data_IF_441134251311
#
_entry.id   IF_441134251311
#
_cell.length_a   1.000
_cell.length_b   1.000
_cell.length_c   1.000
_cell.angle_alpha   90.00
_cell.angle_beta   90.00
_cell.angle_gamma   90.00
#
_symmetry.space_group_name_H-M   'P 1'
#
loop_
_entity.id
_entity.type
_entity.pdbx_description
1 polymer ?
#
# COMPACT_ATOMS: atom_id res chain seq x y z
N UNK A 1 -1.57 8.37 -68.96
CA UNK A 1 -1.29 7.97 -67.46
C UNK A 1 -0.68 8.68 -66.71
N UNK A 2 -1.58 8.98 -65.60
CA UNK A 2 -1.30 9.61 -64.83
C UNK A 2 -1.10 8.08 -63.17
N UNK A 3 0.22 7.75 -63.28
CA UNK A 3 0.15 6.72 -61.57
C UNK A 3 0.29 7.67 -60.04
N UNK A 4 -0.43 7.26 -59.86
CA UNK A 4 -0.70 8.27 -57.89
C UNK A 4 -0.42 6.94 -57.34
N UNK A 5 0.75 7.52 -56.76
CA UNK A 5 1.36 6.27 -55.84
C UNK A 5 0.23 6.71 -54.52
N UNK A 6 0.43 6.07 -53.85
CA UNK A 6 -0.49 5.90 -52.79
C UNK A 6 0.69 5.67 -51.75
N UNK A 7 1.63 6.58 -51.04
CA UNK A 7 2.41 6.06 -49.72
C UNK A 7 1.71 5.69 -48.49
N UNK A 8 2.20 4.71 -48.12
CA UNK A 8 1.31 4.08 -46.90
C UNK A 8 2.13 4.45 -45.93
N UNK A 9 1.97 5.29 -44.51
CA UNK A 9 2.68 5.55 -43.85
C UNK A 9 2.65 4.91 -42.15
N UNK A 10 3.09 3.65 -42.34
CA UNK A 10 3.30 2.25 -41.14
C UNK A 10 3.71 3.43 -39.72
N UNK A 11 3.19 3.84 -39.10
CA UNK A 11 2.56 4.14 -37.66
C UNK A 11 3.66 3.06 -37.07
N UNK A 12 4.85 3.17 -36.66
CA UNK A 12 5.40 2.40 -35.68
C UNK A 12 5.29 2.66 -34.45
N UNK A 13 4.22 1.96 -33.67
CA UNK A 13 3.62 2.01 -32.21
C UNK A 13 4.92 1.32 -31.66
N UNK A 14 5.71 2.72 -31.26
CA UNK A 14 7.16 2.25 -30.01
C UNK A 14 6.27 1.58 -28.73
N UNK A 15 6.04 0.50 -28.47
CA UNK A 15 5.56 0.28 -27.01
C UNK A 15 7.08 0.64 -26.17
N UNK A 16 6.53 1.46 -25.49
CA UNK A 16 7.52 2.17 -24.51
C UNK A 16 7.39 0.38 -23.36
N UNK A 17 8.54 0.14 -23.03
CA UNK A 17 8.56 -0.95 -22.20
C UNK A 17 7.82 -0.77 -20.83
N UNK A 18 6.71 -1.09 -20.19
CA UNK A 18 6.48 -0.72 -18.79
C UNK A 18 7.63 -1.45 -18.37
N UNK A 19 8.21 -1.12 -17.51
CA UNK A 19 9.87 -1.55 -16.96
C UNK A 19 8.59 -2.01 -15.46
N UNK A 20 8.60 -3.28 -15.55
CA UNK A 20 7.79 -4.00 -15.02
C UNK A 20 8.44 -3.81 -13.37
N UNK A 21 7.55 -3.64 -12.40
CA UNK A 21 8.22 -3.18 -10.76
C UNK A 21 8.84 -4.55 -10.61
N UNK A 22 9.61 -4.65 -9.96
CA UNK A 22 10.49 -5.51 -9.29
C UNK A 22 10.43 -5.54 -7.75
N UNK A 23 9.32 -6.32 -7.27
CA UNK A 23 9.38 -6.72 -5.51
C UNK A 23 10.45 -7.11 -4.74
N UNK A 24 11.27 -6.42 -3.85
CA UNK A 24 12.55 -7.22 -3.60
C UNK A 24 12.43 -6.64 -1.44
N UNK A 25 13.04 -7.75 -1.34
CA UNK A 25 12.90 -7.47 0.35
C UNK A 25 13.67 -6.25 0.83
N UNK A 26 14.32 -5.12 0.37
CA UNK A 26 14.05 -3.87 0.33
C UNK A 26 13.27 -2.61 0.13
N UNK A 27 12.22 -2.76 -0.78
CA UNK A 27 10.85 -2.42 -1.29
C UNK A 27 10.26 -2.75 -0.60
N UNK A 28 9.66 -4.19 -0.57
CA UNK A 28 8.14 -4.74 -0.30
C UNK A 28 8.43 -5.27 0.68
N UNK A 29 9.26 -5.84 1.94
CA UNK A 29 9.11 -6.33 3.21
C UNK A 29 9.18 -5.57 3.99
N UNK A 30 7.89 -5.57 4.85
CA UNK A 30 8.08 -5.17 6.45
C UNK A 30 9.50 -4.67 7.35
N UNK A 31 9.88 -3.76 7.44
CA UNK A 31 11.03 -3.49 7.99
C UNK A 31 10.84 -2.70 9.49
N UNK A 32 11.40 -3.23 10.82
CA UNK A 32 11.22 -2.37 12.27
C UNK A 32 10.52 -1.08 12.68
N UNK A 33 9.72 -1.15 13.32
CA UNK A 33 9.52 0.35 13.07
C UNK A 33 7.69 0.41 11.84
N UNK A 34 7.95 0.10 11.02
CA UNK A 34 7.07 0.26 10.34
C UNK A 34 5.58 -0.12 11.25
N UNK A 35 4.58 1.02 10.44
CA UNK A 35 3.33 1.22 11.13
C UNK A 35 2.25 1.83 10.21
N UNK A 36 1.00 0.64 10.00
CA UNK A 36 0.36 0.85 9.21
C UNK A 36 -1.16 0.76 9.39
N UNK A 37 -2.07 1.69 9.24
CA UNK A 37 -3.66 1.44 9.52
C UNK A 37 -4.41 0.62 8.51
N UNK A 38 -4.32 -0.61 8.81
CA UNK A 38 -5.46 -1.57 8.27
C UNK A 38 -6.73 -1.68 8.19
N UNK A 39 -7.70 -1.39 7.06
CA UNK A 39 -9.04 -1.65 6.91
C UNK A 39 -9.60 -3.18 6.49
N UNK A 40 -10.62 -3.72 7.40
CA UNK A 40 -11.05 -4.64 7.13
C UNK A 40 -12.43 -4.58 6.30
N UNK A 41 -12.81 -4.95 5.00
CA UNK A 41 -14.02 -4.98 3.96
C UNK A 41 -14.23 -5.52 3.74
N UNK A 42 -15.82 -5.83 2.71
CA UNK A 42 -16.40 -6.60 2.01
C UNK A 42 -15.46 -7.16 1.05
N UNK A 43 -15.43 -8.01 0.42
CA UNK A 43 -14.98 -8.93 -0.79
C UNK A 43 -15.20 -8.02 -2.01
N UNK A 44 -14.26 -7.80 -2.55
CA UNK A 44 -14.08 -7.12 -3.66
C UNK A 44 -13.42 -8.03 -4.80
N UNK A 45 -14.23 -8.07 -6.18
CA UNK A 45 -13.44 -9.12 -6.82
C UNK A 45 -11.92 -8.39 -7.49
N UNK A 46 -11.19 -9.87 -7.46
CA UNK A 46 -9.67 -9.08 -7.98
C UNK A 46 -9.37 -8.76 -9.00
N UNK A 47 -10.26 -8.88 -10.23
CA UNK A 47 -10.07 -8.71 -11.92
C UNK A 47 -9.36 -8.83 -12.62
N UNK A 48 -8.83 -8.87 -13.62
CA UNK A 48 -8.12 -9.14 -14.33
C UNK A 48 -7.15 -9.74 -14.00
N UNK A 49 -6.12 -10.44 -14.65
CA UNK A 49 -4.95 -10.85 -14.79
C UNK A 49 -4.11 -10.41 -15.65
N UNK A 50 -2.91 -9.96 -16.03
CA UNK A 50 -2.19 -9.73 -17.25
C UNK A 50 -1.66 -8.73 -17.18
N UNK A 51 -0.64 -7.94 -18.02
CA UNK A 51 -0.10 -6.13 -17.89
C UNK A 51 -1.07 -5.36 -18.18
N UNK A 52 -0.50 -4.05 -17.59
CA UNK A 52 -1.63 -2.82 -17.91
C UNK A 52 -2.77 -2.89 -17.19
N UNK A 53 -2.73 -3.56 -16.56
CA UNK A 53 -4.23 -3.96 -15.76
C UNK A 53 -4.95 -2.35 -15.15
N UNK A 54 -6.43 -2.07 -14.71
CA UNK A 54 -6.92 -0.91 -13.96
C UNK A 54 -7.74 -2.16 -13.24
N UNK A 55 -7.60 -1.93 -12.01
CA UNK A 55 -8.24 -2.50 -10.60
C UNK A 55 -8.92 -1.43 -9.68
N UNK A 56 -10.25 -1.64 -10.39
CA UNK A 56 -11.02 -0.12 -9.49
C UNK A 56 -11.89 -1.13 -8.01
N UNK A 57 -11.07 -0.25 -7.20
CA UNK A 57 -10.99 -0.83 -5.25
C UNK A 57 -11.82 0.99 -5.03
N UNK A 58 -11.94 2.07 -5.85
CA UNK A 58 -12.47 3.18 -4.95
C UNK A 58 -13.85 3.51 -4.35
N UNK A 59 -14.48 1.99 -4.45
CA UNK A 59 -15.64 2.12 -3.73
C UNK A 59 -15.44 1.29 -2.38
N UNK A 60 -14.89 0.70 -2.15
CA UNK A 60 -14.46 -0.30 -0.63
C UNK A 60 -14.23 0.32 0.38
N UNK A 61 -15.02 0.13 1.49
CA UNK A 61 -15.42 0.85 2.61
C UNK A 61 -15.20 0.10 3.71
N UNK A 62 -14.79 1.07 4.62
CA UNK A 62 -14.12 0.01 5.64
C UNK A 62 -15.28 -0.26 7.19
N UNK A 63 -15.56 -1.56 7.25
CA UNK A 63 -16.40 -2.03 8.06
C UNK A 63 -15.25 -1.97 9.71
N UNK A 64 -14.22 -2.05 9.64
CA UNK A 64 -13.33 -1.93 11.02
C UNK A 64 -12.04 -1.70 10.77
N UNK A 65 -10.90 -0.78 11.44
CA UNK A 65 -9.65 -0.71 11.38
C UNK A 65 -8.82 -0.70 12.36
N UNK A 66 -7.59 -1.18 12.45
CA UNK A 66 -6.77 -1.50 13.80
C UNK A 66 -5.06 -1.12 13.05
N UNK A 67 -4.34 -0.24 13.85
CA UNK A 67 -3.17 -0.37 13.90
C UNK A 67 -2.24 -1.55 13.37
N UNK A 68 -1.59 -2.14 12.47
CA UNK A 68 -0.48 -3.11 12.58
C UNK A 68 0.69 -2.10 12.89
N UNK A 69 1.76 -2.60 13.92
CA UNK A 69 2.90 -2.38 14.08
C UNK A 69 4.44 -3.79 13.73
N UNK A 70 5.37 -3.32 12.97
CA UNK A 70 6.07 -3.85 13.32
C UNK A 70 7.26 -3.92 14.04
N UNK A 71 7.68 -5.26 15.16
CA UNK A 71 8.45 -4.98 16.52
C UNK A 71 9.45 -6.05 16.33
N UNK A 72 10.32 -5.83 16.82
CA UNK A 72 11.28 -7.12 17.08
C UNK A 72 10.70 -7.98 17.75
N UNK A 73 11.38 -9.48 17.58
CA UNK A 73 10.65 -10.49 18.09
C UNK A 73 11.11 -10.36 19.68
N UNK A 74 11.67 -10.35 19.75
CA UNK A 74 12.65 -10.04 21.40
C UNK A 74 11.76 -9.33 22.12
N UNK A 75 10.88 -8.39 21.36
CA UNK A 75 9.76 -7.42 22.61
C UNK A 75 8.68 -7.88 22.59
N UNK A 76 8.50 -8.95 21.75
CA UNK A 76 7.11 -9.60 22.14
C UNK A 76 6.64 -10.24 23.11
N UNK A 77 5.80 -10.84 23.67
CA UNK A 77 5.33 -11.42 25.17
C UNK A 77 5.84 -12.61 25.05
N UNK A 78 5.94 -13.44 23.63
CA UNK A 78 6.03 -15.12 23.47
C UNK A 78 6.92 -15.08 22.17
N UNK A 79 7.80 -13.96 21.69
CA UNK A 79 9.10 -14.23 20.86
C UNK A 79 10.17 -15.16 20.96
N UNK A 80 10.25 -15.92 22.23
CA UNK A 80 11.27 -16.88 22.58
C UNK A 80 10.53 -18.17 22.18
N UNK A 81 9.70 -18.26 21.78
CA UNK A 81 8.63 -19.57 20.86
C UNK A 81 8.96 -19.20 19.50
N UNK A 82 9.63 -18.66 18.34
CA UNK A 82 9.35 -18.37 17.09
C UNK A 82 10.60 -18.11 17.14
N UNK A 83 11.89 -19.05 17.55
CA UNK A 83 13.46 -19.10 16.88
C UNK A 83 13.57 -18.99 15.20
N UNK A 84 12.98 -19.01 14.84
CA UNK A 84 13.08 -18.78 12.85
C UNK A 84 12.57 -17.57 12.82
N UNK A 85 11.79 -16.90 13.31
CA UNK A 85 11.40 -15.55 13.45
C UNK A 85 12.67 -14.12 12.84
N UNK A 86 12.64 -13.25 12.13
CA UNK A 86 13.24 -11.92 12.38
C UNK A 86 12.60 -10.83 13.10
N UNK A 87 10.78 -10.65 12.83
CA UNK A 87 10.13 -9.46 12.72
C UNK A 87 9.21 -9.92 13.11
N UNK A 88 8.06 -9.29 13.80
CA UNK A 88 7.17 -10.06 14.38
C UNK A 88 6.76 -8.19 14.19
N UNK A 89 4.54 -8.95 13.77
CA UNK A 89 3.49 -7.71 13.70
C UNK A 89 3.03 -7.95 14.69
N UNK A 90 2.51 -7.28 15.30
CA UNK A 90 1.17 -6.88 16.53
C UNK A 90 -0.17 -6.12 16.22
N UNK A 91 -0.72 -6.57 16.08
CA UNK A 91 -2.38 -5.81 16.27
C UNK A 91 -3.78 -6.78 17.41
N UNK A 92 -4.07 -6.14 17.91
CA UNK A 92 -5.50 -6.37 18.89
C UNK A 92 -5.28 -7.40 19.74
N UNK A 93 -3.83 -7.47 20.33
CA UNK A 93 -3.43 -9.08 20.71
C UNK A 93 -3.30 -10.39 19.75
N UNK A 94 -3.33 -10.08 18.61
CA UNK A 94 -2.69 -10.63 17.59
C UNK A 94 -1.29 -11.25 17.72
N UNK A 95 -0.53 -11.52 17.36
CA UNK A 95 0.88 -11.18 16.89
C UNK A 95 1.26 -12.24 15.22
N UNK A 96 1.79 -12.17 14.15
CA UNK A 96 2.75 -12.86 13.53
C UNK A 96 4.25 -12.53 13.18
N UNK A 97 4.80 -13.44 13.15
CA UNK A 97 6.43 -13.83 13.39
C UNK A 97 6.08 -13.97 11.73
N UNK A 98 7.31 -13.64 11.41
CA UNK A 98 8.01 -13.26 10.43
C UNK A 98 9.50 -13.60 9.67
N UNK A 99 9.79 -14.34 9.03
CA UNK A 99 11.29 -14.32 8.55
C UNK A 99 11.21 -13.71 7.50
N UNK A 100 12.23 -12.47 7.72
CA UNK A 100 12.46 -11.72 6.30
C UNK A 100 13.82 -12.00 5.36
N UNK A 101 14.08 -12.25 4.75
CA UNK A 101 15.07 -12.75 3.76
C UNK A 101 15.72 -12.22 2.50
N UNK A 102 16.23 -12.18 2.01
CA UNK A 102 16.95 -11.81 0.32
C UNK A 102 15.99 -12.97 -0.26
N UNK A 103 15.40 -14.05 -0.04
CA UNK A 103 14.87 -15.05 -0.53
C UNK A 103 13.38 -14.73 -0.69
N UNK A 104 12.91 -14.46 0.04
CA UNK A 104 11.47 -14.01 0.70
C UNK A 104 10.88 -13.08 2.03
N UNK A 105 10.03 -13.14 2.25
CA UNK A 105 8.86 -13.07 3.46
C UNK A 105 8.21 -14.55 3.32
N UNK A 106 8.90 -14.98 4.81
CA UNK A 106 7.91 -16.30 5.06
C UNK A 106 6.95 -16.19 6.33
N UNK A 107 5.91 -16.98 6.70
CA UNK A 107 5.38 -16.50 8.08
C UNK A 107 6.05 -18.26 9.15
N UNK A 108 6.65 -17.47 9.98
CA UNK A 108 7.30 -18.56 10.74
C UNK A 108 6.19 -19.08 11.63
N UNK A 109 5.64 -17.79 12.23
CA UNK A 109 4.62 -18.33 13.24
C UNK A 109 2.78 -17.00 13.79
N UNK A 110 2.17 -17.49 14.07
CA UNK A 110 1.12 -17.20 14.30
C UNK A 110 0.61 -17.32 15.68
N UNK A 111 0.06 -15.76 16.37
CA UNK A 111 -0.86 -16.17 18.03
C UNK A 111 -1.81 -15.20 17.93
N UNK A 112 -2.83 -16.03 18.35
CA UNK A 112 -4.09 -15.58 18.74
C UNK A 112 -4.64 -15.73 19.91
N UNK A 113 -5.61 -15.12 20.59
CA UNK A 113 -6.00 -15.26 22.05
C UNK A 113 -6.27 -16.66 21.99
N UNK A 114 -5.74 -17.50 22.96
CA UNK A 114 -6.00 -18.96 23.57
C UNK A 114 -4.93 -20.06 22.67
N UNK A 115 -4.80 -19.55 21.29
CA UNK A 115 -3.66 -20.39 20.19
C UNK A 115 -2.47 -20.03 19.89
N UNK A 116 -1.39 -20.37 19.71
CA UNK A 116 0.12 -20.23 18.78
C UNK A 116 0.23 -21.64 18.16
N UNK A 117 1.08 -20.89 17.03
CA UNK A 117 1.10 -22.04 15.87
C UNK A 117 2.57 -21.28 15.20
N UNK A 118 3.29 -21.88 15.89
CA UNK A 118 5.08 -22.41 15.66
C UNK A 118 5.14 -23.37 14.37
N UNK A 119 5.49 -22.86 13.34
CA UNK A 119 5.85 -23.18 12.11
C UNK A 119 6.91 -24.24 12.16
N UNK A 120 6.91 -25.50 12.09
CA UNK A 120 8.46 -26.37 12.04
C UNK A 120 9.03 -25.66 10.55
N UNK A 121 7.80 -25.80 9.57
CA UNK A 121 8.34 -25.30 8.22
C UNK A 121 8.23 -24.17 8.03
N UNK A 122 8.38 -23.10 7.88
CA UNK A 122 8.03 -21.84 7.63
C UNK A 122 6.99 -21.92 5.82
N UNK A 123 6.01 -20.84 5.87
CA UNK A 123 5.19 -20.31 4.79
C UNK A 123 5.90 -19.02 3.80
N UNK A 124 6.34 -19.38 2.36
CA UNK A 124 6.56 -18.67 1.57
C UNK A 124 5.60 -17.69 1.36
N UNK A 125 5.33 -16.96 1.55
CA UNK A 125 4.34 -15.66 1.37
C UNK A 125 4.45 -15.31 -0.38
N UNK A 126 5.51 -14.20 0.11
CA UNK A 126 5.95 -13.49 -1.14
C UNK A 126 7.51 -13.86 -1.49
N UNK A 127 7.91 -14.58 -2.57
CA UNK A 127 9.25 -14.68 -2.67
C UNK A 127 10.23 -13.81 -3.46
N UNK A 128 11.25 -13.57 -3.44
CA UNK A 128 12.14 -12.38 -3.62
C UNK A 128 13.39 -12.55 -4.61
N UNK A 129 13.39 -12.28 -5.57
CA UNK A 129 13.00 -11.06 -6.53
C UNK A 129 11.72 -11.60 -7.32
N UNK A 130 10.95 -10.88 -7.16
CA UNK A 130 9.31 -10.93 -7.65
C UNK A 130 9.75 -9.85 -8.65
N UNK A 131 8.79 -10.25 -9.90
CA UNK A 131 8.53 -9.77 -11.18
C UNK A 131 7.03 -10.66 -11.69
N UNK A 132 6.63 -9.36 -13.00
CA UNK A 132 5.46 -10.27 -13.79
C UNK A 132 5.90 -11.22 -14.41
N UNK A 133 5.44 -12.52 -13.69
CA UNK A 133 5.44 -14.09 -14.31
C UNK A 133 6.44 -15.00 -13.48
N UNK A 134 6.97 -14.16 -12.55
CA UNK A 134 7.89 -14.88 -11.16
C UNK A 134 6.55 -16.30 -10.63
N UNK A 135 6.95 -17.20 -10.50
CA UNK A 135 6.50 -18.16 -9.19
C UNK A 135 6.48 -19.26 -8.34
N UNK A 136 6.17 -19.50 -7.37
CA UNK A 136 6.76 -20.40 -6.56
C UNK A 136 5.86 -21.72 -5.80
N UNK A 137 6.29 -22.49 -5.57
CA UNK A 137 5.16 -23.54 -4.81
C UNK A 137 6.55 -23.62 -3.70
N UNK A 138 5.92 -24.49 -2.15
CA UNK A 138 6.42 -23.96 -1.26
C UNK A 138 5.64 -24.79 0.01
N UNK A 139 6.24 -25.96 0.37
CA UNK A 139 5.60 -27.13 1.34
C UNK A 139 6.01 -26.17 2.76
N UNK A 140 4.66 -26.33 3.73
CA UNK A 140 5.08 -25.57 4.99
C UNK A 140 4.21 -26.61 5.87
N UNK A 141 4.03 -26.33 7.40
CA UNK A 141 3.80 -27.46 8.46
C UNK A 141 3.54 -26.32 9.66
N UNK A 142 2.90 -26.74 10.70
CA UNK A 142 2.50 -26.13 12.07
C UNK A 142 1.76 -27.70 12.87
N UNK A 143 2.02 -27.10 14.14
CA UNK A 143 1.02 -28.02 15.07
C UNK A 143 0.45 -26.71 16.11
N UNK A 144 -0.51 -26.92 16.49
CA UNK A 144 -1.01 -25.85 17.50
C UNK A 144 -1.93 -26.94 18.17
N UNK A 145 -2.59 -26.41 19.36
CA UNK A 145 -3.40 -26.86 20.45
C UNK A 145 -4.42 -25.60 20.38
N UNK A 146 -5.89 -26.87 20.01
CA UNK A 146 -7.42 -25.81 20.56
C UNK A 146 -8.07 -26.57 20.95
N UNK A 147 -8.98 -26.21 22.04
CA UNK A 147 -9.79 -27.52 22.64
C UNK A 147 -9.17 -28.64 23.29
N UNK A 148 -8.32 -28.56 23.77
CA UNK A 148 -7.60 -29.30 24.33
C UNK A 148 -6.70 -30.62 23.40
N UNK A 149 -7.14 -30.42 22.16
CA UNK A 149 -6.73 -31.45 20.83
C UNK A 149 -5.33 -30.78 20.46
N UNK A 150 -4.60 -31.64 19.95
CA UNK A 150 -3.56 -31.09 18.78
C UNK A 150 -3.89 -31.29 17.35
N UNK A 151 -3.38 -30.37 16.97
CA UNK A 151 -3.57 -30.48 15.52
C UNK A 151 -2.17 -30.51 14.68
N UNK A 152 -2.25 -31.16 13.86
CA UNK A 152 -1.02 -31.00 13.26
C UNK A 152 -1.70 -30.33 11.56
N UNK A 153 -1.08 -29.22 10.51
CA UNK A 153 -1.51 -28.81 9.48
C UNK A 153 -0.19 -28.43 8.75
N UNK A 154 -0.76 -29.40 8.08
CA UNK A 154 0.15 -29.19 6.65
C UNK A 154 -0.54 -28.60 5.68
N UNK A 155 0.49 -27.75 4.79
CA UNK A 155 -0.04 -27.91 3.15
C UNK A 155 1.40 -27.01 2.15
N UNK A 156 0.48 -26.85 0.82
CA UNK A 156 1.19 -26.39 0.22
C UNK A 156 0.72 -25.11 -0.66
N UNK A 157 1.64 -24.17 -0.30
CA UNK A 157 1.60 -22.33 -0.25
C UNK A 157 2.26 -22.22 -2.06
N UNK A 158 1.23 -21.74 -3.06
CA UNK A 158 1.57 -21.36 -4.56
C UNK A 158 1.61 -19.90 -4.74
N UNK A 159 2.60 -19.33 -5.32
CA UNK A 159 2.63 -18.20 -5.80
C UNK A 159 2.80 -17.49 -6.98
N UNK A 160 2.03 -16.66 -7.40
CA UNK A 160 2.68 -16.22 -8.72
C UNK A 160 2.08 -14.91 -8.95
N UNK A 161 2.91 -14.10 -9.57
CA UNK A 161 2.79 -12.63 -10.01
C UNK A 161 2.41 -12.59 -11.17
N UNK A 162 0.86 -12.78 -11.13
CA UNK A 162 -0.36 -12.47 -12.51
C UNK A 162 -0.52 -11.37 -13.47
N UNK A 163 0.07 -10.21 -12.70
CA UNK A 163 -1.05 -8.85 -13.05
C UNK A 163 0.06 -7.77 -12.17
N UNK A 164 -0.16 -6.70 -13.58
CA UNK A 164 0.16 -5.62 -13.04
C UNK A 164 -0.14 -4.27 -14.26
N UNK A 165 -0.21 -3.30 -13.25
CA UNK A 165 -1.10 -2.16 -13.97
C UNK A 165 -1.38 -1.07 -12.30
N UNK A 166 -2.24 -0.40 -13.00
CA UNK A 166 -2.79 0.80 -11.56
C UNK A 166 -4.28 0.16 -10.75
N UNK A 167 -4.11 0.24 -9.28
CA UNK A 167 -4.93 0.45 -8.38
C UNK A 167 -5.56 1.36 -8.19
N UNK A 168 -6.62 1.62 -8.32
CA UNK A 168 -7.75 2.90 -7.88
C UNK A 168 -8.57 2.92 -6.76
N UNK A 169 -7.85 3.15 -5.55
CA UNK A 169 -8.34 3.09 -4.29
C UNK A 169 -9.02 4.46 -3.94
N UNK A 170 -9.92 4.13 -2.48
CA UNK A 170 -10.77 5.11 -2.43
C UNK A 170 -9.77 6.88 -1.93
N UNK A 171 -8.67 6.83 -1.77
CA UNK A 171 -7.43 8.00 -1.65
C UNK A 171 -7.11 8.20 -3.39
N UNK A 172 -7.50 7.52 -4.36
CA UNK A 172 -6.92 8.01 -5.42
C UNK A 172 -6.28 6.68 -6.40
N UNK A 173 -6.13 6.60 -7.67
CA UNK A 173 -5.31 5.84 -8.14
C UNK A 173 -4.06 5.69 -8.04
N UNK A 174 -3.23 4.72 -7.79
CA UNK A 174 -2.02 4.16 -7.35
C UNK A 174 -1.52 3.58 -8.39
N UNK A 175 -0.65 4.34 -9.23
CA UNK A 175 0.43 3.21 -10.27
C UNK A 175 1.28 2.92 -10.19
N UNK A 176 1.90 1.52 -11.11
CA UNK A 176 2.97 0.70 -10.40
C UNK A 176 2.74 -0.34 -9.81
N UNK A 177 1.44 -0.71 -9.34
CA UNK A 177 1.04 -2.26 -8.68
C UNK A 177 1.31 -3.75 -9.78
N UNK A 178 1.81 -3.99 -8.53
CA UNK A 178 1.87 -5.87 -9.20
C UNK A 178 1.05 -6.50 -7.91
N UNK A 179 0.57 -7.65 -8.60
CA UNK A 179 -0.56 -8.04 -7.91
C UNK A 179 0.42 -9.49 -7.90
N UNK A 180 0.24 -9.99 -6.61
CA UNK A 180 1.02 -11.60 -6.23
C UNK A 180 -0.90 -12.61 -6.06
N UNK A 181 -1.04 -13.28 -6.59
CA UNK A 181 -2.03 -14.71 -6.43
C UNK A 181 -0.91 -15.56 -5.72
N UNK A 182 -2.31 -15.48 -4.76
CA UNK A 182 -1.23 -17.10 -3.56
C UNK A 182 -2.34 -17.98 -3.45
N UNK A 183 -2.30 -19.32 -3.79
CA UNK A 183 -3.14 -20.33 -3.14
C UNK A 183 -2.81 -21.16 -2.22
N UNK A 184 -3.59 -21.24 -1.45
CA UNK A 184 -2.95 -22.60 -0.29
C UNK A 184 -3.76 -23.36 -0.52
N UNK A 185 -2.82 -24.89 -0.09
CA UNK A 185 -4.03 -26.22 -0.04
C UNK A 185 -3.59 -26.54 1.22
N UNK A 186 -4.36 -26.71 2.39
CA UNK A 186 -4.33 -27.86 3.33
C UNK A 186 -5.23 -28.29 4.34
N UNK A 187 -4.55 -28.92 4.89
CA UNK A 187 -5.15 -29.32 5.91
C UNK A 187 -4.99 -30.15 7.26
N UNK A 188 -6.28 -30.09 8.60
CA UNK A 188 -6.01 -30.51 9.79
C UNK A 188 -5.83 -31.68 10.07
N UNK A 189 -4.98 -32.11 10.75
CA UNK A 189 -4.90 -33.66 10.86
C UNK A 189 -4.56 -33.78 12.66
N UNK A 190 -5.74 -34.56 13.49
CA UNK A 190 -6.16 -34.69 15.05
C UNK A 190 -6.16 -36.39 15.01
N UNK A 191 -5.51 -36.75 15.77
CA UNK A 191 -5.19 -37.90 16.12
C UNK A 191 -5.10 -39.11 14.67
N UNK A 192 -4.33 -38.49 14.01
CA UNK A 192 -4.05 -39.46 12.50
C UNK A 192 -5.27 -39.16 11.54
N UNK A 193 -6.29 -38.63 12.09
CA UNK A 193 -7.71 -38.42 10.78
C UNK A 193 -7.53 -36.99 10.64
N UNK A 194 -8.32 -36.86 9.18
CA UNK A 194 -8.22 -35.66 8.54
C UNK A 194 -9.23 -34.91 9.16
N UNK A 195 -9.38 -33.34 10.08
CA UNK A 195 -10.73 -33.49 10.14
C UNK A 195 -11.02 -31.65 9.81
N UNK A 196 -10.20 -31.28 8.74
CA UNK A 196 -10.34 -30.15 7.60
C UNK A 196 -9.60 -30.07 6.83
N UNK A 197 -10.41 -29.51 5.87
CA UNK A 197 -9.54 -29.45 4.86
C UNK A 197 -9.84 -28.07 3.97
N UNK A 198 -8.82 -27.26 3.36
CA UNK A 198 -8.91 -25.76 3.01
C UNK A 198 -8.44 -25.60 1.63
N UNK A 199 -8.78 -24.60 1.05
CA UNK A 199 -8.47 -24.25 0.10
C UNK A 199 -8.96 -22.38 0.38
N UNK A 200 -7.34 -21.94 0.18
CA UNK A 200 -6.97 -19.98 0.06
C UNK A 200 -7.01 -19.84 -0.95
N UNK A 201 -7.41 -18.69 -1.61
CA UNK A 201 -7.24 -18.12 -2.50
C UNK A 201 -7.20 -16.55 -2.45
N UNK A 202 -5.62 -16.19 -2.29
CA UNK A 202 -5.74 -14.89 -1.92
C UNK A 202 -4.83 -13.70 -3.39
N UNK A 203 -5.29 -12.06 -3.18
CA UNK A 203 -4.86 -11.50 -4.39
C UNK A 203 -4.19 -10.60 -3.57
N UNK A 204 -2.89 -10.28 -3.86
CA UNK A 204 -2.35 -8.62 -3.11
C UNK A 204 -1.41 -8.10 -3.68
N UNK A 205 -1.67 -6.76 -3.60
CA UNK A 205 -1.40 -5.65 -4.65
C UNK A 205 -0.61 -4.93 -4.11
N UNK A 206 0.90 -4.92 -4.57
CA UNK A 206 2.42 -4.40 -4.03
C UNK A 206 2.25 -3.11 -4.84
N UNK A 207 3.36 -2.27 -3.94
CA UNK A 207 3.53 -1.47 -4.79
C UNK A 207 5.31 -1.41 -4.24
N UNK A 208 6.06 -1.67 -5.08
CA UNK A 208 7.83 -0.83 -4.68
C UNK A 208 7.73 0.28 -3.72
N UNK A 209 8.56 0.18 -2.65
CA UNK A 209 8.96 1.47 -1.91
C UNK A 209 7.19 1.64 -0.49
N UNK A 210 6.60 0.81 -0.39
CA UNK A 210 5.37 -0.19 0.55
C UNK A 210 5.84 -0.93 0.93
N UNK A 211 5.81 -1.08 2.24
CA UNK A 211 6.75 -2.22 3.28
C UNK A 211 5.14 -3.75 3.43
N UNK A 212 4.10 -3.22 2.54
CA UNK A 212 3.08 -3.88 3.13
C UNK A 212 1.79 -3.69 1.45
N UNK A 213 0.97 -5.16 1.50
CA UNK A 213 0.13 -4.98 0.49
C UNK A 213 -0.72 -4.09 0.11
N UNK A 214 -1.02 -3.17 -0.98
CA UNK A 214 -1.95 -1.91 -0.24
C UNK A 214 -3.63 -2.34 -0.30
N UNK A 215 -4.16 -3.52 -0.91
CA UNK A 215 -4.88 -4.30 -0.43
C UNK A 215 -4.62 -5.55 -0.93
N UNK A 216 -5.80 -6.23 -0.30
CA UNK A 216 -5.69 -7.53 -0.28
C UNK A 216 -7.01 -8.38 -0.38
N UNK A 217 -7.71 -9.22 -1.17
CA UNK A 217 -8.81 -9.64 -1.18
C UNK A 217 -8.91 -11.04 -1.64
N UNK A 218 -9.57 -11.90 -0.88
CA UNK A 218 -9.74 -13.56 -1.54
C UNK A 218 -10.76 -14.03 -0.35
N UNK A 219 -10.88 -15.49 -0.98
CA UNK A 219 -12.04 -16.46 -0.16
C UNK A 219 -11.03 -17.48 0.24
N UNK A 220 -11.28 -18.18 1.14
CA UNK A 220 -11.03 -19.26 2.10
C UNK A 220 -12.59 -20.62 2.10
N UNK A 221 -12.43 -21.63 1.16
CA UNK A 221 -13.36 -22.58 1.27
C UNK A 221 -12.65 -23.70 2.38
N UNK A 222 -13.43 -24.03 3.38
CA UNK A 222 -13.52 -25.09 4.08
C UNK A 222 -14.20 -25.91 3.97
N UNK A 223 -13.74 -27.23 4.36
CA UNK A 223 -14.68 -28.45 4.25
C UNK A 223 -14.56 -29.27 5.21
N UNK A 224 -15.30 -29.55 6.30
CA UNK A 224 -15.45 -30.28 7.57
C UNK A 224 -16.49 -31.24 6.98
N UNK A 225 -16.13 -32.82 7.46
CA UNK A 225 -16.94 -33.49 7.08
C UNK A 225 -17.75 -34.01 5.65
N UNK A 226 -17.25 -33.57 4.25
CA UNK A 226 -17.76 -33.06 3.61
C UNK A 226 -18.99 -32.16 3.18
N UNK A 227 -18.93 -30.96 4.18
CA UNK A 227 -20.04 -29.81 3.88
C UNK A 227 -19.15 -28.81 3.81
N UNK A 228 -18.67 -28.34 2.82
CA UNK A 228 -17.69 -27.06 2.00
C UNK A 228 -18.37 -25.37 2.68
N UNK A 229 -18.11 -24.72 3.23
CA UNK A 229 -18.68 -23.39 3.43
C UNK A 229 -17.49 -22.52 3.35
N UNK A 230 -17.60 -21.60 2.26
CA UNK A 230 -16.87 -20.33 1.58
C UNK A 230 -16.77 -18.82 2.71
N UNK A 231 -15.76 -18.41 2.93
CA UNK A 231 -15.97 -17.42 3.32
C UNK A 231 -14.97 -16.39 2.60
N UNK A 232 -15.14 -15.49 2.58
CA UNK A 232 -14.87 -14.03 1.53
C UNK A 232 -14.19 -13.13 2.48
N UNK A 233 -13.25 -12.20 2.28
CA UNK A 233 -13.51 -10.61 2.33
C UNK A 233 -12.01 -9.90 1.62
N UNK A 234 -11.59 -8.66 2.33
CA UNK A 234 -10.85 -7.73 1.46
C UNK A 234 -10.09 -6.95 3.01
N UNK A 235 -8.86 -6.68 2.55
CA UNK A 235 -8.34 -6.00 3.46
C UNK A 235 -7.49 -4.40 2.73
N UNK A 236 -7.19 -2.98 3.38
CA UNK A 236 -7.09 -2.62 2.61
C UNK A 236 -5.90 -1.25 3.70
N UNK A 237 -4.81 -0.80 3.04
CA UNK A 237 -4.05 -0.13 3.94
C UNK A 237 -4.70 1.66 3.64
N UNK A 238 -5.18 2.58 4.47
CA UNK A 238 -5.22 3.69 4.28
C UNK A 238 -4.11 4.43 3.20
N UNK A 239 -4.77 5.71 3.11
CA UNK A 239 -3.83 6.61 1.62
C UNK A 239 -2.64 7.32 2.26
N UNK A 240 -2.11 7.17 4.39
CA UNK A 240 -1.39 6.97 4.59
C UNK A 240 -0.13 6.50 4.24
N UNK A 241 -0.10 5.19 3.78
CA UNK A 241 0.95 4.37 3.89
C UNK A 241 1.87 4.49 2.19
N UNK A 242 0.81 5.11 1.69
CA UNK A 242 1.10 5.76 0.17
C UNK A 242 1.95 6.67 0.33
N UNK A 243 1.93 7.72 0.54
CA UNK A 243 2.45 9.08 1.25
C UNK A 243 1.27 10.46 0.71
N UNK A 244 0.30 10.14 0.11
CA UNK A 244 -0.56 10.34 0.24
C UNK A 244 -1.86 10.87 1.02
N UNK A 245 -1.81 10.32 2.06
CA UNK A 245 -2.69 11.08 3.73
C UNK A 245 -1.20 11.60 3.99
N UNK A 246 -0.19 11.85 3.65
CA UNK A 246 1.06 12.51 4.42
C UNK A 246 0.87 14.63 3.15
N UNK A 247 0.26 14.10 2.16
CA UNK A 247 0.03 15.48 1.42
C UNK A 247 -1.51 16.05 1.81
N UNK A 248 -2.73 15.41 2.56
CA UNK A 248 -3.89 15.52 2.68
C UNK A 248 -4.08 15.71 4.38
N UNK A 249 -2.91 15.25 5.29
CA UNK A 249 -2.87 15.76 6.39
C UNK A 249 -1.95 16.77 6.59
N UNK A 250 -0.91 16.78 6.08
CA UNK A 250 0.33 18.07 5.70
C UNK A 250 -0.96 19.51 5.06
N UNK A 251 -1.54 18.74 4.30
CA UNK A 251 -1.85 20.15 3.33
C UNK A 251 -2.99 20.97 3.94
N UNK A 252 -2.54 21.98 4.03
CA UNK A 252 -3.36 23.38 4.40
C UNK A 252 -3.67 23.72 3.26
N UNK A 253 -5.06 23.74 3.27
CA UNK A 253 -6.27 24.64 2.22
C UNK A 253 -5.53 25.63 1.55
N UNK A 254 -5.18 25.89 0.61
CA UNK A 254 -4.50 27.24 -0.04
C UNK A 254 -5.40 27.44 -1.37
N UNK A 255 -6.46 28.62 -1.10
CA UNK A 255 -6.65 29.10 -2.35
C UNK A 255 -5.66 30.80 -2.45
N UNK A 256 -5.87 31.00 -3.90
CA UNK A 256 -5.42 32.08 -4.66
C UNK A 256 -6.49 32.92 -5.08
N UNK A 257 -7.13 34.41 -4.78
CA UNK A 257 -7.79 34.73 -6.13
C UNK A 257 -7.51 36.21 -6.03
N UNK A 258 -7.43 37.31 -6.94
CA UNK A 258 -7.71 36.68 -8.65
C UNK A 258 -6.49 35.18 -9.01
N UNK A 259 -7.00 34.83 -9.44
CA UNK A 259 -5.94 33.76 -10.60
C UNK A 259 -6.60 33.17 -11.64
N UNK A 260 -6.35 34.17 -12.68
CA UNK A 260 -5.24 34.44 -12.68
C UNK A 260 -5.06 35.91 -12.29
N UNK A 261 -3.79 36.44 -11.40
CA UNK A 261 -3.52 37.60 -10.76
C UNK A 261 -2.53 38.54 -11.77
N UNK A 262 -2.59 40.19 -11.41
CA UNK A 262 -1.54 40.93 -12.82
C UNK A 262 -0.79 41.74 -11.42
N UNK A 263 -1.07 41.92 -10.48
CA UNK A 263 0.05 42.56 -9.29
C UNK A 263 -0.61 42.14 -8.35
N UNK A 264 -0.85 41.32 -8.33
CA UNK A 264 -1.00 40.68 -6.57
C UNK A 264 -2.08 39.96 -6.63
N UNK A 265 -2.23 39.04 -5.81
CA UNK A 265 -3.41 37.78 -5.35
C UNK A 265 -3.63 37.61 -3.59
N UNK A 266 -4.62 37.33 -3.26
CA UNK A 266 -5.15 37.28 -1.73
C UNK A 266 -4.93 35.57 -2.00
N UNK A 267 -3.80 35.05 -0.68
CA UNK A 267 -3.75 34.01 -0.24
C UNK A 267 -4.91 33.84 0.58
N UNK A 268 -5.53 32.73 0.50
CA UNK A 268 -6.59 32.08 1.83
C UNK A 268 -5.93 31.02 2.08
N UNK A 269 -5.77 30.79 3.65
CA UNK A 269 -5.39 29.30 3.95
C UNK A 269 -6.15 29.23 5.66
N UNK A 270 -5.89 27.85 5.93
CA UNK A 270 -6.15 27.49 7.30
C UNK A 270 -5.31 27.45 8.42
N UNK A 271 -5.18 27.60 9.61
CA UNK A 271 -3.61 26.85 10.31
C UNK A 271 -4.72 26.41 11.74
N UNK A 272 -4.11 25.44 12.05
CA UNK A 272 -4.79 24.84 12.69
C UNK A 272 -4.56 25.26 13.90
N UNK A 273 -2.92 25.01 14.04
CA UNK A 273 -2.14 25.41 15.09
C UNK A 273 -1.22 26.56 15.41
N UNK A 274 -1.17 27.60 14.40
CA UNK A 274 -0.93 28.81 14.08
C UNK A 274 0.72 28.51 14.17
N UNK A 275 1.25 29.75 14.75
CA UNK A 275 2.77 29.67 14.42
C UNK A 275 3.00 30.21 13.50
N UNK A 276 4.65 29.85 13.34
CA UNK A 276 5.82 30.50 11.66
C UNK A 276 5.19 29.86 10.52
N UNK A 277 4.99 30.29 9.72
CA UNK A 277 4.69 29.78 8.03
C UNK A 277 5.58 30.38 7.54
N UNK A 278 6.28 29.92 6.36
CA UNK A 278 6.92 30.41 5.62
C UNK A 278 6.16 30.17 4.21
N UNK A 279 6.17 31.34 3.21
CA UNK A 279 5.15 31.22 2.36
C UNK A 279 6.36 31.08 1.14
N UNK A 280 6.24 30.43 -0.48
CA UNK A 280 7.27 30.31 -1.05
C UNK A 280 6.43 31.06 -3.15
N UNK A 281 6.82 31.30 -3.17
CA UNK A 281 6.90 31.49 -4.93
C UNK A 281 7.55 31.11 -5.16
N UNK A 282 7.60 29.61 -6.21
CA UNK A 282 8.13 29.83 -7.22
C UNK A 282 7.86 29.37 -8.45
N UNK A 283 9.25 29.55 -9.52
CA UNK A 283 9.26 29.66 -10.78
C UNK A 283 8.60 27.85 -11.46
N UNK A 284 8.51 28.10 -13.13
CA UNK A 284 8.04 26.88 -13.82
C UNK A 284 9.35 25.83 -13.12
N UNK A 285 10.59 26.22 -13.13
CA UNK A 285 11.98 25.04 -12.72
C UNK A 285 11.85 24.52 -11.48
N UNK A 286 11.01 25.44 -10.08
CA UNK A 286 10.85 24.92 -8.87
C UNK A 286 11.88 25.98 -7.85
N UNK A 287 12.18 27.02 -8.64
CA UNK A 287 13.01 28.09 -8.11
C UNK A 287 12.30 29.17 -7.30
N UNK A 288 12.63 29.25 -5.69
CA UNK A 288 11.98 30.31 -5.12
C UNK A 288 12.50 31.45 -5.46
N UNK A 289 11.17 32.44 -5.89
CA UNK A 289 11.15 34.00 -6.79
C UNK A 289 10.84 34.78 -5.81
N UNK A 290 9.85 34.47 -4.97
CA UNK A 290 9.64 34.98 -3.65
C UNK A 290 9.77 34.23 -2.54
N UNK A 291 9.91 34.76 -1.29
CA UNK A 291 9.81 34.08 0.03
C UNK A 291 9.21 35.06 1.48
N UNK A 292 8.46 34.69 1.95
CA UNK A 292 8.08 35.43 3.00
C UNK A 292 7.67 34.73 4.15
N UNK A 293 7.78 35.00 5.52
CA UNK A 293 7.48 34.46 6.92
C UNK A 293 6.59 35.02 7.27
N UNK A 294 5.07 34.90 7.83
CA UNK A 294 4.59 34.63 8.80
C UNK A 294 3.90 34.35 9.99
N UNK A 295 3.70 35.46 11.19
CA UNK A 295 3.28 34.68 12.10
C UNK A 295 1.55 34.94 12.07
N UNK A 296 0.94 33.38 11.92
CA UNK A 296 -0.92 33.06 11.76
C UNK A 296 -1.32 32.71 13.66
N UNK A 297 -2.69 33.05 13.79
CA UNK A 297 -2.97 32.66 14.87
C UNK A 297 -3.82 31.24 14.50
N UNK A 298 -4.33 30.08 15.36
CA UNK A 298 -5.34 29.23 14.96
C UNK A 298 -6.80 30.06 14.13
N UNK A 299 -6.82 29.37 12.89
CA UNK A 299 -7.99 29.79 12.39
C UNK A 299 -7.52 30.04 10.77
N UNK A 300 -8.61 30.95 9.94
CA UNK A 300 -8.92 30.97 8.54
C UNK A 300 -7.97 32.13 8.57
N UNK A 301 -6.36 32.37 7.86
CA UNK A 301 -5.64 33.69 7.14
C UNK A 301 -6.28 34.02 6.00
N UNK A 302 -6.14 35.12 5.73
CA UNK A 302 -5.48 36.00 4.68
C UNK A 302 -4.59 37.10 4.13
N UNK A 303 -3.67 36.43 3.58
CA UNK A 303 -2.50 37.30 3.25
C UNK A 303 -1.98 37.73 1.53
N UNK A 304 -2.14 38.64 1.28
CA UNK A 304 -1.89 39.74 -0.19
C UNK A 304 -0.54 39.24 -0.55
N UNK A 305 -0.56 38.23 -1.26
CA UNK A 305 1.08 38.46 -1.92
C UNK A 305 1.50 38.98 -3.07
N UNK A 306 2.75 39.96 -2.73
CA UNK A 306 3.02 41.03 -3.94
C UNK A 306 3.55 39.73 -5.02
N UNK A 307 3.06 40.46 -6.17
CA UNK A 307 3.49 39.58 -7.50
C UNK A 307 4.48 40.66 -8.34
N UNK A 308 4.46 42.02 -8.25
CA UNK A 308 5.15 43.15 -8.81
C UNK A 308 6.46 42.68 -9.29
N UNK A 309 6.79 42.92 -10.56
CA UNK A 309 8.22 42.68 -11.23
C UNK A 309 8.24 40.67 -11.46
N UNK A 310 6.99 39.90 -10.89
CA UNK A 310 7.39 38.87 -11.79
C UNK A 310 7.26 38.67 -13.19
N UNK A 311 7.49 38.11 -14.10
CA UNK A 311 7.26 38.58 -15.57
C UNK A 311 5.54 37.50 -15.40
N UNK A 312 5.12 37.58 -16.62
CA UNK A 312 4.21 36.51 -17.16
C UNK A 312 4.60 35.20 -16.98
N UNK A 313 3.57 34.43 -16.36
CA UNK A 313 4.28 33.02 -16.59
C UNK A 313 3.15 32.35 -15.82
N UNK A 314 3.61 30.71 -15.46
CA UNK A 314 3.30 29.83 -14.48
C UNK A 314 4.04 29.63 -13.55
N UNK A 315 3.30 30.17 -11.99
CA UNK A 315 3.99 29.94 -10.69
C UNK A 315 2.96 28.81 -9.70
N UNK A 316 4.08 28.39 -8.95
CA UNK A 316 3.59 27.35 -7.59
C UNK A 316 3.10 28.56 -6.28
N UNK A 317 2.81 28.56 -5.73
CA UNK A 317 2.97 29.13 -4.13
C UNK A 317 2.40 27.65 -3.17
N UNK A 318 3.43 27.78 -2.35
CA UNK A 318 3.72 27.15 -1.48
C UNK A 318 3.75 27.74 0.26
N UNK A 319 2.78 26.81 0.92
CA UNK A 319 3.33 27.22 2.05
C UNK A 319 3.53 26.57 2.83
N UNK A 320 4.55 26.74 4.25
CA UNK A 320 5.02 25.48 5.17
C UNK A 320 4.48 26.28 6.60
N UNK A 321 3.91 25.04 7.30
CA UNK A 321 4.05 25.45 8.91
C UNK A 321 4.78 24.72 9.37
N UNK A 322 5.53 25.05 10.72
CA UNK A 322 6.15 24.81 11.79
C UNK A 322 6.63 23.81 11.58
N UNK A 323 5.20 22.92 11.55
CA UNK A 323 5.20 21.15 12.11
C UNK A 323 5.18 20.64 10.88
N UNK A 324 5.95 21.00 10.03
CA UNK A 324 5.60 20.72 8.39
C UNK A 324 4.96 20.71 7.41
N UNK A 325 3.77 20.57 7.83
CA UNK A 325 2.41 21.07 6.89
C UNK A 325 2.33 22.08 5.92
N UNK A 326 1.87 21.33 4.64
CA UNK A 326 2.04 22.09 3.14
C UNK A 326 0.76 22.51 2.62
N UNK A 327 0.53 23.58 2.33
CA UNK A 327 -0.33 23.61 1.17
C UNK A 327 0.33 24.26 -0.19
N UNK A 328 -0.17 23.82 -1.57
CA UNK A 328 0.33 24.13 -2.41
C UNK A 328 -0.67 24.51 -3.70
N UNK A 329 -0.35 25.73 -4.25
CA UNK A 329 -1.34 25.63 -5.23
C UNK A 329 -0.57 26.55 -6.45
N UNK A 330 -1.62 26.22 -7.95
CA UNK A 330 -0.98 27.27 -9.00
C UNK A 330 -1.49 28.38 -8.83
N UNK A 331 -0.58 29.45 -9.20
CA UNK A 331 -0.78 30.88 -9.69
C UNK A 331 -0.24 31.11 -11.37
N UNK A 332 -1.27 32.02 -11.83
CA UNK A 332 -1.02 32.86 -13.20
C UNK A 332 -0.75 34.18 -13.29
N UNK A 333 0.61 34.18 -13.58
CA UNK A 333 0.54 36.12 -13.16
C UNK A 333 0.48 36.07 -15.04
N UNK A 334 -0.27 37.51 -15.35
CA UNK A 334 -0.65 38.34 -16.56
C UNK A 334 0.11 39.31 -16.52
#
# INVERSE_FOLDING_TARGET
>A
MNKHYTSFLSFLIASVPAFAQTLNQGNSAPVLSDQFTLHIANYIAPGSAGSGQTWNFAGISSLSSGDITYVSVASTANGSNYPQATLAAEQDGYAAYFKVTSAGLEIAGIEMPGTAMVYTNPEMLLKFPATMGTNWSDPWSTTYVSGGMTFTRTGTITGNVDASGTLIMPYGPVSNVVRVKVVENYSDVVQGMTFASYVSTNYYYYKAGIHSPLAQTGELVTNINGTSQTSQGAKWLDGSAVGIMELVRNNIGLDLFPNPATSSSTMVFSSSNGGSHSVDVLDANGRVVRHEDLMVQPGIYRHDLDLQGLPSGLYMVRITAKDGSQGMQRLVVQ
#
